data_IF_729450725542
#
_entry.id   IF_729450725542
#
_cell.length_a   1.000
_cell.length_b   1.000
_cell.length_c   1.000
_cell.angle_alpha   90.00
_cell.angle_beta   90.00
_cell.angle_gamma   90.00
#
_symmetry.space_group_name_H-M   'P 1'
#
loop_
_entity.id
_entity.type
_entity.pdbx_description
1 polymer ?
#
# COMPACT_ATOMS: atom_id res chain seq x y z
N UNK A 1 8.93 13.00 -7.91
CA UNK A 1 10.27 12.38 -7.53
C UNK A 1 9.89 11.21 -6.91
N UNK A 2 10.30 10.07 -6.36
CA UNK A 2 10.20 8.87 -5.89
C UNK A 2 11.82 8.25 -5.35
N UNK A 3 11.63 8.63 -3.88
CA UNK A 3 12.88 8.06 -3.06
C UNK A 3 12.94 7.33 -2.20
N UNK A 4 13.84 6.75 -1.03
CA UNK A 4 13.95 6.03 0.14
C UNK A 4 13.85 6.90 0.83
N UNK A 5 12.71 6.18 2.07
CA UNK A 5 12.79 7.25 3.03
C UNK A 5 13.93 6.70 4.41
N UNK A 6 14.02 7.69 4.90
CA UNK A 6 15.28 7.84 5.80
C UNK A 6 14.23 8.19 7.18
N UNK A 7 15.06 7.53 8.23
CA UNK A 7 14.49 8.07 9.58
C UNK A 7 14.11 9.67 9.70
N UNK A 8 15.30 10.81 8.96
CA UNK A 8 14.44 12.29 8.76
C UNK A 8 13.08 12.25 8.54
N UNK A 9 12.12 11.52 7.18
CA UNK A 9 11.00 11.52 6.70
C UNK A 9 10.43 11.03 8.32
N UNK A 10 10.74 10.55 9.23
CA UNK A 10 9.70 9.79 9.87
C UNK A 10 8.39 10.55 11.03
N UNK A 11 8.68 11.60 10.72
CA UNK A 11 7.41 12.82 11.83
C UNK A 11 6.69 12.97 10.45
N UNK A 12 6.72 13.20 9.53
CA UNK A 12 6.58 13.66 8.17
C UNK A 12 5.19 12.29 8.01
N UNK A 13 6.03 11.17 7.83
CA UNK A 13 5.57 9.83 7.26
C UNK A 13 4.15 9.69 8.19
N UNK A 14 4.61 9.72 9.80
CA UNK A 14 3.57 9.32 10.36
C UNK A 14 2.26 10.36 10.26
N UNK A 15 2.77 11.77 10.22
CA UNK A 15 1.61 12.83 9.94
C UNK A 15 0.52 12.52 8.55
N UNK A 16 1.53 11.70 7.64
CA UNK A 16 0.54 11.40 6.18
C UNK A 16 -0.49 10.18 6.89
N UNK A 17 -0.21 9.57 7.73
CA UNK A 17 -0.98 8.21 8.12
C UNK A 17 -1.95 8.27 8.99
N UNK A 18 -1.65 9.36 9.71
CA UNK A 18 -2.98 10.07 10.12
C UNK A 18 -4.17 10.49 10.02
N UNK A 19 -3.58 11.39 8.98
CA UNK A 19 -4.55 12.03 7.89
C UNK A 19 -5.04 10.89 6.95
N UNK A 20 -4.33 9.82 6.76
CA UNK A 20 -4.98 8.87 5.95
C UNK A 20 -5.92 8.14 6.79
N UNK A 21 -5.99 8.20 8.41
CA UNK A 21 -6.82 7.50 8.95
C UNK A 21 -8.09 8.21 9.22
N UNK A 22 -7.84 9.24 9.01
CA UNK A 22 -8.99 9.78 8.99
C UNK A 22 -10.02 10.29 7.86
N UNK A 23 -9.29 9.93 6.80
CA UNK A 23 -9.60 9.65 5.45
C UNK A 23 -10.77 8.84 5.49
N UNK A 24 -9.77 7.58 6.06
CA UNK A 24 -10.43 6.35 6.12
C UNK A 24 -12.15 6.33 6.52
N UNK A 25 -12.07 7.21 7.86
CA UNK A 25 -13.05 6.82 8.66
C UNK A 25 -14.18 7.94 8.09
N UNK A 26 -13.82 8.56 7.80
CA UNK A 26 -15.07 9.93 6.93
C UNK A 26 -14.86 9.07 5.39
N UNK A 27 -14.94 8.24 4.90
CA UNK A 27 -15.29 7.31 3.84
C UNK A 27 -15.70 6.08 3.99
N UNK A 28 -16.08 5.94 4.96
CA UNK A 28 -16.97 4.75 5.72
C UNK A 28 -16.01 3.10 5.91
N UNK A 29 -14.37 3.56 5.58
CA UNK A 29 -13.69 2.60 5.95
C UNK A 29 -12.79 2.40 7.13
N UNK A 30 -13.54 2.38 8.49
CA UNK A 30 -13.00 2.47 9.80
C UNK A 30 -11.93 1.78 10.43
N UNK A 31 -12.01 0.04 9.90
CA UNK A 31 -11.79 -0.81 10.16
C UNK A 31 -9.96 -1.16 9.82
N UNK A 32 -9.61 -0.66 8.45
CA UNK A 32 -8.26 -0.99 7.99
C UNK A 32 -6.68 -1.35 8.73
N UNK A 33 -7.27 0.25 9.07
CA UNK A 33 -5.69 0.53 9.87
C UNK A 33 -6.69 1.07 11.46
N UNK A 34 -7.68 1.41 11.01
CA UNK A 34 -8.15 1.80 12.38
C UNK A 34 -7.56 2.89 13.29
N UNK A 35 -7.08 2.78 14.45
CA UNK A 35 -6.45 4.38 14.67
C UNK A 35 -5.35 4.25 14.98
N UNK A 36 -4.38 3.42 14.75
CA UNK A 36 -2.69 3.26 15.06
C UNK A 36 -1.76 2.65 14.06
N UNK A 37 -2.90 2.20 12.88
CA UNK A 37 -1.57 1.25 11.94
C UNK A 37 -1.59 2.58 10.62
N UNK A 38 -0.81 2.05 10.10
CA UNK A 38 0.46 1.61 10.75
C UNK A 38 0.84 1.75 11.82
N UNK A 39 1.67 1.15 12.60
CA UNK A 39 2.42 1.16 13.78
C UNK A 39 3.64 2.18 13.28
N UNK A 40 4.50 2.90 14.50
CA UNK A 40 5.39 3.48 14.32
C UNK A 40 6.64 2.40 14.27
N UNK A 41 6.78 1.64 14.85
CA UNK A 41 7.78 0.63 14.58
C UNK A 41 8.03 -0.18 13.70
N UNK A 42 6.59 -0.64 12.82
CA UNK A 42 6.36 -1.11 11.83
C UNK A 42 6.73 -0.25 10.59
N UNK A 43 6.95 1.05 10.51
CA UNK A 43 7.44 2.12 9.73
C UNK A 43 8.88 2.50 9.42
N UNK A 44 9.22 2.11 10.75
CA UNK A 44 10.62 2.09 11.03
C UNK A 44 11.53 1.14 10.71
N UNK A 45 10.70 -0.17 10.53
CA UNK A 45 11.26 -1.63 10.15
C UNK A 45 11.17 -1.60 8.43
N UNK A 46 10.04 -0.69 8.15
CA UNK A 46 10.28 -0.64 6.37
C UNK A 46 11.34 -0.15 6.16
N UNK A 47 11.46 1.35 6.94
CA UNK A 47 12.90 2.45 6.69
C UNK A 47 14.12 1.47 6.38
N UNK A 48 14.28 0.79 7.84
CA UNK A 48 15.43 0.33 8.15
C UNK A 48 15.68 -0.49 7.17
N UNK A 49 14.54 -1.56 6.50
CA UNK A 49 14.88 -2.53 5.51
C UNK A 49 14.95 -2.11 4.16
N UNK A 50 14.90 -0.46 3.80
CA UNK A 50 15.10 0.08 2.87
C UNK A 50 13.87 -0.19 1.76
N UNK A 51 12.77 -0.47 1.92
CA UNK A 51 11.51 -0.87 1.26
C UNK A 51 10.31 0.58 1.40
N UNK A 52 10.66 1.72 2.22
CA UNK A 52 9.21 2.15 2.32
C UNK A 52 10.03 3.35 1.20
N UNK A 53 9.34 4.23 0.61
CA UNK A 53 9.40 5.23 -0.18
C UNK A 53 8.31 6.41 -0.11
N UNK A 54 9.13 7.57 -0.50
CA UNK A 54 8.42 8.75 -0.48
C UNK A 54 8.22 9.12 -1.68
N UNK A 55 6.95 9.54 -2.09
CA UNK A 55 6.66 10.25 -3.36
C UNK A 55 6.69 11.97 -3.06
N UNK A 56 7.87 12.62 -2.98
CA UNK A 56 7.34 14.30 -3.37
C UNK A 56 7.82 15.20 -4.53
N UNK A 57 7.21 15.99 -4.50
CA UNK A 57 7.23 17.51 -5.45
C UNK A 57 7.25 18.23 -5.07
N UNK A 58 7.52 19.54 -5.79
CA UNK A 58 7.65 20.80 -5.17
C UNK A 58 7.25 21.23 -4.69
N UNK A 59 6.05 20.92 -4.01
CA UNK A 59 4.85 21.22 -3.00
C UNK A 59 4.85 20.38 -2.00
N UNK A 60 6.12 19.76 -1.79
CA UNK A 60 6.56 18.99 -0.24
C UNK A 60 6.30 17.30 -1.01
N UNK A 61 6.10 16.37 0.74
CA UNK A 61 5.47 15.38 0.56
C UNK A 61 4.31 14.75 0.20
N UNK A 62 4.22 14.13 -1.14
CA UNK A 62 2.53 13.32 -1.87
C UNK A 62 2.29 12.70 -1.44
N UNK A 63 2.44 11.51 -0.59
CA UNK A 63 2.24 10.50 -0.42
C UNK A 63 3.41 9.52 0.02
N UNK A 64 3.62 8.43 0.53
CA UNK A 64 4.18 6.82 1.28
C UNK A 64 3.54 5.82 0.79
N UNK A 65 4.56 4.98 0.52
CA UNK A 65 4.52 3.56 0.77
C UNK A 65 5.17 2.64 0.81
N UNK A 66 5.02 1.54 1.03
CA UNK A 66 6.25 0.73 1.06
C UNK A 66 6.08 -0.66 -0.06
N UNK A 67 7.44 -1.36 -0.53
CA UNK A 67 7.40 -2.57 -1.77
C UNK A 67 7.67 -3.50 -1.19
N UNK A 68 7.13 -4.32 -0.75
CA UNK A 68 7.98 -5.26 -0.70
C UNK A 68 8.48 -6.73 -1.68
N UNK A 69 9.49 -7.49 -1.69
CA UNK A 69 9.68 -8.16 -2.88
C UNK A 69 8.26 -10.13 -2.24
N UNK A 70 8.32 -9.51 -1.49
CA UNK A 70 7.62 -10.99 -0.54
C UNK A 70 7.01 -10.63 0.13
N UNK A 71 5.81 -11.34 0.71
CA UNK A 71 4.79 -11.30 2.02
C UNK A 71 4.15 -12.45 2.37
N UNK A 72 4.47 -12.88 3.01
CA UNK A 72 4.61 -14.59 4.27
C UNK A 72 2.71 -14.41 3.99
N UNK A 73 2.25 -13.31 4.14
CA UNK A 73 0.51 -13.56 4.46
C UNK A 73 0.24 -14.20 3.19
N UNK A 74 0.74 -13.51 1.72
CA UNK A 74 0.53 -13.98 0.67
C UNK A 74 0.45 -15.62 0.22
N UNK A 75 1.13 -15.80 1.24
CA UNK A 75 1.22 -17.93 0.47
C UNK A 75 0.03 -18.85 1.10
N UNK A 76 -0.63 -18.07 1.79
CA UNK A 76 -1.77 -18.91 2.29
C UNK A 76 -3.28 -18.09 1.70
N UNK A 77 -3.30 -17.69 0.51
CA UNK A 77 -4.50 -16.88 -0.18
C UNK A 77 -5.50 -18.10 -0.35
N UNK A 78 -6.74 -17.62 0.07
CA UNK A 78 -8.13 -18.33 -0.57
C UNK A 78 -8.56 -17.78 -1.55
N UNK A 79 -8.18 -18.63 -2.27
CA UNK A 79 -8.11 -17.66 -3.67
C UNK A 79 -6.65 -18.70 -4.70
N UNK A 80 -6.36 -17.94 -5.69
CA UNK A 80 -5.28 -18.37 -6.53
C UNK A 80 -4.74 -17.24 -7.01
N UNK A 81 -3.29 -17.10 -7.16
CA UNK A 81 -3.26 -15.74 -7.85
C UNK A 81 -2.40 -15.99 -9.40
N UNK A 82 -2.20 -14.78 -9.87
CA UNK A 82 -2.63 -15.43 -11.49
C UNK A 82 -1.38 -16.20 -11.85
N UNK A 83 -0.20 -15.81 -10.82
CA UNK A 83 1.49 -17.32 -11.44
C UNK A 83 1.68 -16.96 -10.01
N UNK A 84 3.20 -17.74 -9.97
CA UNK A 84 3.79 -18.08 -9.06
C UNK A 84 4.84 -17.11 -9.26
N UNK A 85 5.06 -16.38 -9.93
CA UNK A 85 6.48 -16.01 -10.55
C UNK A 85 6.81 -14.99 -8.95
N UNK A 86 8.13 -14.68 -9.29
CA UNK A 86 8.69 -13.25 -8.31
C UNK A 86 7.28 -12.20 -8.80
N UNK A 87 7.60 -11.50 -7.52
CA UNK A 87 6.53 -10.09 -7.57
C UNK A 87 6.86 -9.19 -6.54
N UNK A 88 5.94 -8.17 -6.49
CA UNK A 88 6.74 -6.51 -5.58
C UNK A 88 5.10 -6.63 -4.81
N UNK A 89 4.52 -6.38 -3.71
CA UNK A 89 3.61 -5.98 -3.22
C UNK A 89 3.78 -4.29 -2.68
N UNK A 90 2.36 -3.78 -2.79
CA UNK A 90 2.40 -2.40 -2.30
C UNK A 90 1.72 -2.29 -1.26
N UNK A 91 2.35 -2.29 -0.25
CA UNK A 91 1.87 -1.70 1.22
C UNK A 91 1.53 -0.44 1.58
N UNK A 92 1.37 0.08 3.02
CA UNK A 92 0.87 0.76 3.85
C UNK A 92 0.95 2.03 2.61
N UNK A 93 0.15 2.07 1.80
CA UNK A 93 -0.02 3.52 0.63
C UNK A 93 -1.01 4.82 1.26
N UNK A 94 -0.52 5.72 1.09
CA UNK A 94 -0.98 6.49 1.70
C UNK A 94 -0.86 8.28 1.33
N UNK A 95 -1.29 9.15 0.52
CA UNK A 95 -1.59 10.28 0.23
C UNK A 95 -1.79 11.33 1.45
N UNK A 96 -0.95 12.89 1.30
CA UNK A 96 -1.81 13.70 2.52
C UNK A 96 -2.85 14.65 1.47
N UNK A 97 -3.35 13.64 0.51
CA UNK A 97 -4.52 15.17 0.14
C UNK A 97 -4.17 16.03 -0.54
N UNK A 98 -3.05 16.80 -0.97
CA UNK A 98 -2.84 17.50 -1.41
C UNK A 98 -3.04 17.67 -2.92
N UNK A 99 -3.04 16.40 -3.72
CA UNK A 99 -2.77 16.36 -5.40
C UNK A 99 -3.37 14.79 -5.24
N UNK A 100 -4.00 14.90 -6.61
CA UNK A 100 -4.55 13.40 -7.43
C UNK A 100 -3.52 12.65 -7.23
N UNK A 101 -3.75 11.11 -7.62
CA UNK A 101 -2.40 10.54 -8.69
C UNK A 101 -1.16 9.68 -7.87
N UNK A 102 -1.34 9.81 -6.55
CA UNK A 102 -0.61 9.09 -5.61
C UNK A 102 -0.86 7.64 -5.57
N UNK A 103 -1.64 6.89 -6.03
CA UNK A 103 -1.97 5.30 -6.09
C UNK A 103 -0.88 5.08 -7.33
N UNK A 104 -1.26 6.14 -8.76
CA UNK A 104 -0.87 5.73 -10.11
C UNK A 104 0.83 6.05 -10.21
N UNK A 105 1.66 6.74 -9.22
CA UNK A 105 2.77 7.29 -9.24
C UNK A 105 3.48 5.70 -8.76
N UNK A 106 2.80 5.18 -7.32
CA UNK A 106 3.34 4.49 -6.13
C UNK A 106 3.45 3.24 -7.36
N UNK A 107 2.10 2.79 -8.36
CA UNK A 107 1.90 1.70 -9.46
C UNK A 107 3.08 1.73 -10.36
N UNK A 108 3.12 2.86 -11.09
CA UNK A 108 4.41 3.15 -12.35
C UNK A 108 5.96 2.54 -11.43
N UNK A 109 5.93 3.03 -10.32
CA UNK A 109 7.39 2.76 -9.77
C UNK A 109 7.15 1.41 -9.31
N UNK A 110 6.36 0.97 -8.81
CA UNK A 110 6.34 -0.54 -8.95
C UNK A 110 6.53 -1.60 -10.29
N UNK A 111 5.78 -0.96 -10.83
CA UNK A 111 6.00 -1.88 -12.62
C UNK A 111 7.59 -1.73 -12.78
N UNK A 112 8.15 -0.50 -12.79
CA UNK A 112 9.63 -0.57 -12.76
C UNK A 112 10.54 -1.78 -12.44
N UNK A 113 10.11 -2.52 -11.48
CA UNK A 113 10.29 -3.51 -10.64
C UNK A 113 9.81 -4.56 -10.66
N UNK A 114 9.21 -4.93 -11.35
CA UNK A 114 8.60 -6.20 -11.53
C UNK A 114 7.03 -6.31 -12.28
N UNK A 115 6.67 -7.58 -13.22
CA UNK A 115 5.88 -7.14 -14.34
C UNK A 115 4.62 -8.13 -13.35
N UNK A 116 5.26 -8.35 -12.17
CA UNK A 116 4.26 -8.95 -10.93
C UNK A 116 3.70 -8.10 -9.69
N UNK A 117 2.61 -7.53 -9.75
CA UNK A 117 2.08 -6.53 -8.65
C UNK A 117 1.23 -6.99 -8.09
N UNK A 118 1.22 -7.19 -6.92
CA UNK A 118 0.17 -8.04 -5.61
C UNK A 118 -0.22 -6.20 -4.56
N UNK A 119 -1.57 -6.48 -4.42
CA UNK A 119 -1.76 -5.34 -3.63
C UNK A 119 -3.22 -6.31 -3.00
N UNK A 120 -3.35 -5.50 -1.47
CA UNK A 120 -4.59 -6.28 -1.22
C UNK A 120 -5.38 -4.69 -0.40
N UNK A 121 -6.68 -5.12 -0.14
CA UNK A 121 -7.34 -3.58 0.51
C UNK A 121 -8.75 -4.63 1.20
N UNK A 122 -8.92 -3.61 2.62
CA UNK A 122 -10.26 -4.09 3.51
C UNK A 122 -11.66 -3.64 1.91
N UNK A 123 -12.33 -4.39 2.73
CA UNK A 123 -13.98 -4.38 1.86
C UNK A 123 -14.49 -3.53 1.67
N UNK A 124 -14.42 -2.44 2.89
CA UNK A 124 -15.11 -1.66 3.06
C UNK A 124 -13.95 -0.08 2.54
N UNK A 125 -13.19 -0.66 1.74
CA UNK A 125 -12.06 0.69 1.29
C UNK A 125 -12.77 0.66 -0.40
N UNK A 126 -13.55 1.45 -0.86
CA UNK A 126 -14.58 1.60 -2.43
C UNK A 126 -13.46 2.33 -2.86
N UNK A 127 -12.91 3.57 -2.35
CA UNK A 127 -11.83 4.40 -3.02
C UNK A 127 -10.27 4.06 -3.60
N UNK A 128 -10.04 2.80 -2.83
CA UNK A 128 -8.32 1.91 -3.41
C UNK A 128 -9.07 0.48 -4.21
N UNK A 129 -10.10 0.24 -3.79
CA UNK A 129 -10.71 -0.96 -4.49
C UNK A 129 -10.99 -0.24 -6.03
N UNK A 130 -12.18 0.98 -6.20
CA UNK A 130 -11.64 1.94 -7.27
C UNK A 130 -10.61 1.87 -8.24
N UNK A 131 -9.71 2.50 -7.63
CA UNK A 131 -8.13 2.87 -8.04
C UNK A 131 -7.43 1.26 -8.64
N UNK A 132 -7.88 0.00 -7.98
CA UNK A 132 -7.71 -1.22 -8.09
C UNK A 132 -7.95 -1.68 -9.51
N UNK A 133 -9.11 -1.70 -9.56
CA UNK A 133 -10.18 -2.10 -10.70
C UNK A 133 -9.51 -1.26 -12.03
N UNK A 134 -9.24 0.30 -11.66
CA UNK A 134 -9.69 1.37 -13.13
C UNK A 134 -8.30 0.94 -13.67
N UNK A 135 -7.09 0.19 -12.80
CA UNK A 135 -5.39 0.15 -13.32
C UNK A 135 -5.52 -1.16 -13.89
N UNK A 136 -6.55 -2.22 -13.70
CA UNK A 136 -6.78 -3.21 -14.41
C UNK A 136 -6.51 -4.52 -13.86
N UNK A 137 -5.95 -4.64 -12.58
CA UNK A 137 -5.87 -5.43 -11.49
C UNK A 137 -7.31 -6.60 -11.44
N UNK A 138 -6.92 -7.98 -11.58
CA UNK A 138 -7.70 -8.50 -11.16
C UNK A 138 -7.60 -9.33 -9.77
N UNK A 139 -9.08 -9.75 -9.17
CA UNK A 139 -9.22 -10.09 -8.01
C UNK A 139 -9.20 -11.37 -8.11
N UNK A 140 -8.32 -12.02 -7.13
CA UNK A 140 -7.95 -12.95 -6.90
C UNK A 140 -8.30 -13.85 -6.08
N UNK A 141 -8.82 -13.12 -4.55
CA UNK A 141 -9.06 -14.18 -3.71
C UNK A 141 -9.32 -12.99 -2.32
N UNK A 142 -9.17 -13.82 -1.11
CA UNK A 142 -8.78 -13.23 -0.03
C UNK A 142 -7.77 -13.66 1.23
N UNK A 143 -6.75 -12.96 1.59
CA UNK A 143 -5.33 -12.72 2.30
C UNK A 143 -5.79 -12.49 3.42
N UNK A 144 -5.30 -12.94 4.57
CA UNK A 144 -6.09 -12.62 6.04
C UNK A 144 -4.17 -12.23 6.30
N UNK A 145 -4.24 -11.01 7.39
CA UNK A 145 -2.97 -10.44 7.41
C UNK A 145 -2.96 -10.99 9.11
N UNK A 146 -1.85 -11.49 9.66
CA UNK A 146 -1.29 -12.10 10.94
C UNK A 146 -2.33 -13.53 10.76
N UNK A 147 -3.16 -13.83 10.20
CA UNK A 147 -3.74 -15.02 10.01
C UNK A 147 -5.11 -14.52 10.42
N UNK A 148 -5.74 -13.48 10.97
CA UNK A 148 -7.03 -13.10 11.33
C UNK A 148 -7.57 -11.97 10.22
N UNK A 149 -7.17 -10.88 9.99
CA UNK A 149 -7.43 -9.62 9.46
C UNK A 149 -7.70 -9.59 8.01
N UNK A 150 -8.86 -10.60 7.19
CA UNK A 150 -9.36 -10.19 6.08
C UNK A 150 -9.08 -9.33 5.00
N UNK A 151 -8.44 -9.26 4.08
CA UNK A 151 -8.13 -8.43 2.56
C UNK A 151 -8.39 -9.05 1.60
N UNK A 152 -9.17 -8.54 0.70
CA UNK A 152 -9.45 -8.81 -0.34
C UNK A 152 -8.04 -8.68 -1.42
N UNK A 153 -7.48 -9.63 -2.16
CA UNK A 153 -6.64 -9.51 -3.04
C UNK A 153 -6.25 -9.65 -4.57
N UNK A 154 -5.53 -8.65 -5.10
CA UNK A 154 -5.54 -8.36 -6.09
C UNK A 154 -4.18 -8.77 -6.88
N UNK A 155 -4.04 -8.96 -8.55
CA UNK A 155 -2.87 -9.53 -8.81
C UNK A 155 -3.07 -8.47 -10.71
N UNK A 156 -1.72 -7.71 -10.50
CA UNK A 156 -1.50 -7.24 -11.98
C UNK A 156 -0.49 -8.03 -12.76
N UNK A 157 -0.53 -8.56 -13.82
CA UNK A 157 1.03 -9.13 -14.57
C UNK A 157 0.33 -8.00 -15.48
N UNK A 158 2.03 -7.32 -15.92
CA UNK A 158 2.47 -6.19 -16.83
C UNK A 158 2.82 -6.83 -18.19
#
# INVERSE_FOLDING_TARGET
>A
MIRLATKEDLTNIMLVYMKARKFMKDTGNPDQWGDNRPTYESVVTDIDQKRMYIIEEDEGLLGVFSLYDYDKDYENIDGKWLNDEPYVAIHKLAANGMKKGVFKKALDFAKSKSNNIRIDTHKHNKVMQLNIKRNKFSYVGRVYIDGELERLAYHLVV
#
